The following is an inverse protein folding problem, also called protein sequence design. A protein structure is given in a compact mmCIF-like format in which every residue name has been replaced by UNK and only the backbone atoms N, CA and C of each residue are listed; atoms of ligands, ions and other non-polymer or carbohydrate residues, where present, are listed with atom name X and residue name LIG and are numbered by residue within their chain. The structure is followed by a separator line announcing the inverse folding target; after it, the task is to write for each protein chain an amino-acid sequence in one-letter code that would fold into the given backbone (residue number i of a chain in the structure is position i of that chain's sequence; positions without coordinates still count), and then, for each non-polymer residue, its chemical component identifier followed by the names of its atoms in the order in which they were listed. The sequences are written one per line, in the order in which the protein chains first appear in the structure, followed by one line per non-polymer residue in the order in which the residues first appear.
data_IF_523864723421
#
_entry.id   IF_523864723421
#
_cell.length_a   1.000
_cell.length_b   1.000
_cell.length_c   1.000
_cell.angle_alpha   90.00
_cell.angle_beta   90.00
_cell.angle_gamma   90.00
#
_symmetry.space_group_name_H-M   'P 1'
#
loop_
_entity.id
_entity.type
_entity.pdbx_description
1 polymer ?
#
# COMPACT_ATOMS: atom_id res chain seq x y z
N UNK A 1 -15.45 -24.01 3.00
CA UNK A 1 -15.14 -23.58 4.03
C UNK A 1 -14.46 -21.82 3.84
N UNK A 2 -15.79 -21.27 3.97
CA UNK A 2 -15.76 -20.15 3.85
C UNK A 2 -16.15 -18.83 4.70
N UNK A 3 -15.50 -19.15 5.78
CA UNK A 3 -16.21 -18.93 7.01
C UNK A 3 -14.88 -18.07 8.35
N UNK A 4 -13.97 -17.65 7.87
CA UNK A 4 -13.47 -16.77 8.16
C UNK A 4 -13.21 -15.47 8.08
N UNK A 5 -13.54 -14.79 7.07
CA UNK A 5 -13.34 -13.25 6.67
C UNK A 5 -14.17 -12.76 7.70
N UNK A 6 -15.30 -12.94 7.90
CA UNK A 6 -16.38 -11.91 8.21
C UNK A 6 -16.14 -10.94 9.93
N UNK A 7 -14.95 -11.42 10.53
CA UNK A 7 -14.87 -11.23 11.82
C UNK A 7 -13.90 -10.01 12.22
N UNK A 8 -13.18 -9.39 11.48
CA UNK A 8 -12.35 -8.34 11.21
C UNK A 8 -11.90 -7.00 10.95
N UNK A 9 -13.70 -6.75 10.99
CA UNK A 9 -13.75 -4.87 10.71
C UNK A 9 -13.53 -4.29 12.07
N UNK A 10 -12.47 -4.27 12.03
CA UNK A 10 -11.57 -2.62 12.75
C UNK A 10 -11.83 -1.66 11.79
N UNK A 11 -12.47 -0.66 12.59
CA UNK A 11 -12.15 0.71 11.97
C UNK A 11 -10.33 1.78 12.14
N UNK A 12 -9.99 1.47 10.65
CA UNK A 12 -8.46 2.11 10.56
C UNK A 12 -8.34 3.26 9.96
N UNK A 13 -7.60 3.82 10.38
CA UNK A 13 -7.00 5.43 9.54
C UNK A 13 -5.89 4.96 7.79
N UNK A 14 -5.52 5.50 7.53
CA UNK A 14 -4.61 5.02 5.89
C UNK A 14 -3.88 6.45 6.41
N UNK A 15 -2.93 6.26 6.75
CA UNK A 15 -1.72 7.04 6.60
C UNK A 15 -1.71 7.84 5.41
N UNK A 16 -0.96 9.39 5.53
CA UNK A 16 -0.51 9.89 4.21
C UNK A 16 0.57 9.81 4.29
N UNK A 17 1.77 8.90 3.17
CA UNK A 17 3.30 8.66 2.96
C UNK A 17 3.86 9.68 2.40
N UNK A 18 2.85 10.67 1.57
CA UNK A 18 3.44 12.03 0.88
C UNK A 18 4.07 13.06 1.96
N UNK A 19 3.38 12.64 3.10
CA UNK A 19 3.78 14.20 4.33
C UNK A 19 5.13 13.51 4.82
N UNK A 20 6.14 14.31 4.77
CA UNK A 20 7.51 14.48 5.80
C UNK A 20 7.18 13.91 7.45
N UNK A 21 6.23 14.13 7.75
CA UNK A 21 5.36 14.05 9.04
C UNK A 21 4.80 12.29 9.25
N UNK A 22 4.99 11.79 8.20
CA UNK A 22 4.06 10.18 8.42
C UNK A 22 5.57 9.81 7.82
N UNK A 23 6.20 9.97 6.92
CA UNK A 23 7.89 9.15 6.81
C UNK A 23 8.28 9.13 8.54
N UNK A 24 8.01 10.40 9.29
CA UNK A 24 9.57 10.05 10.50
C UNK A 24 8.40 9.58 11.36
N UNK A 25 6.65 9.60 11.60
CA UNK A 25 6.48 8.81 12.38
C UNK A 25 6.16 7.10 12.03
N UNK A 26 6.40 6.56 10.78
CA UNK A 26 6.42 5.35 10.28
C UNK A 26 7.99 4.70 10.59
N UNK A 27 8.61 5.65 10.27
CA UNK A 27 10.06 5.10 10.89
C UNK A 27 10.64 5.36 12.18
N UNK A 28 9.66 5.77 12.96
CA UNK A 28 9.96 5.57 14.17
C UNK A 28 9.13 4.47 15.12
N UNK A 29 7.90 4.35 14.42
CA UNK A 29 7.12 2.81 14.80
C UNK A 29 7.77 1.66 14.72
N UNK A 30 8.60 1.88 12.85
CA UNK A 30 9.48 0.69 12.56
C UNK A 30 11.27 0.16 13.88
N UNK A 31 11.23 1.58 14.12
CA UNK A 31 12.47 1.91 15.39
C UNK A 31 12.15 1.09 16.08
N UNK A 32 11.01 1.17 16.97
CA UNK A 32 10.28 0.99 18.31
C UNK A 32 9.93 -0.22 18.41
N UNK A 33 9.61 -0.62 16.94
CA UNK A 33 9.57 -2.42 16.28
C UNK A 33 10.35 -3.09 17.00
N UNK A 34 11.54 -2.49 16.37
CA UNK A 34 12.92 -3.34 16.14
C UNK A 34 13.74 -3.36 17.55
N UNK A 35 14.02 -1.98 18.18
CA UNK A 35 14.28 -2.01 19.35
C UNK A 35 14.18 -2.34 20.90
N UNK A 36 12.46 -2.18 20.80
CA UNK A 36 11.70 -2.09 21.78
C UNK A 36 12.01 -2.14 22.90
N UNK A 37 11.73 -0.60 23.30
CA UNK A 37 12.39 0.09 24.77
C UNK A 37 11.82 -0.17 25.60
N UNK A 38 10.18 -0.56 25.59
CA UNK A 38 9.02 -0.67 26.83
C UNK A 38 9.65 -2.25 27.05
N UNK A 39 9.69 -3.25 27.11
CA UNK A 39 9.78 -4.51 27.00
C UNK A 39 11.21 -5.23 26.96
N UNK A 40 11.80 -5.09 27.45
CA UNK A 40 13.49 -6.14 26.76
C UNK A 40 13.07 -7.26 26.96
N UNK A 41 13.17 -7.68 25.65
CA UNK A 41 13.27 -9.26 25.57
C UNK A 41 12.14 -9.90 24.50
N UNK A 42 11.23 -8.52 24.54
CA UNK A 42 10.08 -8.88 23.16
C UNK A 42 10.43 -8.05 21.53
N UNK A 43 11.58 -7.46 21.23
CA UNK A 43 12.23 -7.13 20.33
C UNK A 43 12.41 -7.48 19.13
N UNK A 44 11.43 -7.52 18.05
CA UNK A 44 11.73 -8.05 16.95
C UNK A 44 12.55 -7.85 15.87
N UNK A 45 13.70 -8.55 15.95
CA UNK A 45 15.04 -8.56 15.07
C UNK A 45 14.82 -8.81 13.52
N UNK A 46 13.82 -7.89 12.49
CA UNK A 46 13.59 -8.11 11.49
C UNK A 46 15.02 -7.89 10.49
N UNK A 47 15.26 -8.34 9.30
CA UNK A 47 16.13 -8.02 8.19
C UNK A 47 15.70 -7.46 7.13
N UNK A 48 14.29 -7.05 7.24
CA UNK A 48 13.57 -6.83 6.33
C UNK A 48 11.81 -6.79 5.91
N UNK A 49 11.53 -6.16 5.50
CA UNK A 49 9.89 -5.52 5.68
C UNK A 49 9.22 -5.71 4.17
N UNK A 50 7.98 -6.48 4.65
CA UNK A 50 6.67 -6.52 3.38
C UNK A 50 5.56 -5.82 3.65
N UNK A 51 5.48 -5.00 2.69
CA UNK A 51 4.31 -3.92 3.06
C UNK A 51 3.28 -4.48 1.93
N UNK A 52 2.16 -5.20 2.59
CA UNK A 52 0.82 -5.51 1.80
C UNK A 52 -0.45 -4.37 1.84
N UNK A 53 -1.05 -4.83 1.29
CA UNK A 53 -2.36 -3.99 1.57
C UNK A 53 -2.55 -2.23 0.90
N UNK A 54 -1.20 -2.57 0.50
CA UNK A 54 -1.20 -0.93 0.02
C UNK A 54 -1.63 -0.28 -1.21
N UNK A 55 -2.75 -0.64 -2.02
CA UNK A 55 -3.21 0.04 -3.10
C UNK A 55 -3.83 1.33 -3.02
N UNK A 56 -4.44 1.87 -1.63
CA UNK A 56 -4.77 0.85 -0.33
C UNK A 56 -5.91 0.18 -0.35
N UNK A 57 -5.70 -1.06 0.02
CA UNK A 57 -7.14 -1.80 0.24
C UNK A 57 -8.25 -1.66 1.31
N UNK A 58 -9.19 -1.43 1.15
CA UNK A 58 -10.37 -1.37 2.05
C UNK A 58 -11.01 -2.78 1.71
N UNK A 59 -11.93 -3.39 2.80
CA UNK A 59 -12.97 -4.17 3.08
C UNK A 59 -14.54 -3.75 3.16
N UNK A 60 -14.15 -2.20 2.76
CA UNK A 60 -15.84 -1.42 2.66
C UNK A 60 -15.38 -0.34 1.16
N UNK A 61 -16.51 -0.46 0.52
CA UNK A 61 -16.24 0.22 -0.56
C UNK A 61 -16.25 2.00 0.10
N UNK A 62 -15.02 2.87 -0.11
CA UNK A 62 -14.93 4.20 0.48
C UNK A 62 -14.77 3.93 1.93
N UNK A 63 -15.63 4.65 2.32
CA UNK A 63 -15.39 4.64 3.96
C UNK A 63 -16.28 4.06 4.60
N UNK A 64 -16.21 3.93 5.99
CA UNK A 64 -17.51 3.16 6.95
C UNK A 64 -18.42 4.59 6.78
N UNK A 65 -18.63 5.79 6.35
CA UNK A 65 -20.05 6.27 6.24
C UNK A 65 -20.02 6.70 4.77
N UNK A 66 -19.63 5.97 4.12
CA UNK A 66 -20.09 6.21 2.51
C UNK A 66 -18.79 7.15 1.95
N UNK A 67 -19.09 7.84 0.98
CA UNK A 67 -18.57 8.76 -0.09
C UNK A 67 -19.77 10.13 -0.59
N UNK A 68 -18.85 10.68 -0.16
CA UNK A 68 -19.96 12.50 -0.65
C UNK A 68 -19.53 12.77 -1.97
N UNK A 69 -19.13 12.71 -2.65
CA UNK A 69 -18.66 13.15 -4.04
C UNK A 69 -18.80 12.14 -5.30
N UNK A 70 -20.02 11.92 -5.65
CA UNK A 70 -20.57 11.10 -7.13
C UNK A 70 -19.67 11.70 -7.88
N UNK A 71 -19.12 12.58 -8.13
CA UNK A 71 -18.74 13.27 -9.73
C UNK A 71 -16.84 12.38 -9.32
N UNK A 72 -16.31 12.44 -8.27
CA UNK A 72 -15.23 11.99 -8.12
C UNK A 72 -15.03 10.30 -7.85
N UNK A 73 -16.14 10.12 -7.39
CA UNK A 73 -16.30 8.57 -7.56
C UNK A 73 -16.80 7.71 -8.68
N UNK A 74 -17.94 8.69 -9.68
CA UNK A 74 -18.48 7.52 -11.07
C UNK A 74 -17.93 8.81 -11.82
N UNK A 75 -17.14 9.05 -11.92
CA UNK A 75 -16.49 10.17 -13.55
C UNK A 75 -17.09 10.10 -14.05
N UNK A 76 -17.74 10.83 -15.76
CA UNK A 76 -18.81 10.97 -16.58
C UNK A 76 -17.82 9.67 -17.38
N UNK A 77 -16.39 9.60 -17.48
CA UNK A 77 -15.82 8.26 -17.92
C UNK A 77 -15.85 7.32 -16.96
N UNK A 78 -15.93 6.11 -16.67
CA UNK A 78 -15.63 5.34 -15.57
C UNK A 78 -14.36 4.27 -16.88
N UNK A 79 -13.71 4.04 -16.43
CA UNK A 79 -12.76 2.96 -17.10
C UNK A 79 -12.80 1.79 -16.43
N UNK A 80 -12.75 0.80 -17.69
CA UNK A 80 -13.07 -0.80 -17.63
C UNK A 80 -12.17 -1.11 -16.75
N UNK A 81 -12.67 -1.33 -15.01
CA UNK A 81 -12.26 -1.66 -13.98
C UNK A 81 -12.95 -3.17 -13.85
N UNK A 82 -12.53 -4.05 -12.47
CA UNK A 82 -13.03 -4.99 -12.57
C UNK A 82 -14.59 -4.97 -11.51
N UNK A 83 -14.96 -4.06 -11.03
CA UNK A 83 -16.34 -3.90 -10.26
C UNK A 83 -16.89 -3.02 -11.29
N UNK A 84 -16.55 -1.94 -11.97
CA UNK A 84 -17.34 -0.56 -12.85
C UNK A 84 -18.40 -0.08 -12.48
N UNK A 85 -19.24 -0.71 -11.76
CA UNK A 85 -20.62 -0.46 -11.75
C UNK A 85 -20.44 -0.14 -9.81
N UNK A 86 -19.50 -0.31 -9.36
CA UNK A 86 -19.07 0.33 -7.96
C UNK A 86 -18.82 1.64 -7.86
N UNK A 87 -17.81 1.83 -9.03
CA UNK A 87 -17.37 3.07 -8.91
C UNK A 87 -15.96 3.17 -8.35
N UNK A 88 -15.11 4.01 -8.64
CA UNK A 88 -13.50 4.30 -8.50
C UNK A 88 -13.31 4.06 -7.01
N UNK A 89 -14.44 3.89 -5.47
CA UNK A 89 -13.90 4.09 -4.60
C UNK A 89 -14.21 2.21 -4.08
N UNK A 90 -14.46 1.11 -5.09
CA UNK A 90 -14.62 0.32 -4.80
C UNK A 90 -13.01 -0.94 -4.25
N UNK A 91 -13.54 -1.32 -2.83
CA UNK A 91 -12.25 -1.79 -2.27
C UNK A 91 -11.02 -0.70 -2.02
N UNK A 92 -11.46 0.44 -1.84
CA UNK A 92 -10.22 1.29 -1.62
C UNK A 92 -11.07 2.44 -1.06
N UNK A 93 -9.96 3.94 -1.19
CA UNK A 93 -10.97 4.81 -0.16
C UNK A 93 -11.74 5.81 -0.96
N UNK A 94 -12.30 6.83 -0.59
CA UNK A 94 -13.23 7.79 -1.31
C UNK A 94 -12.42 8.56 -2.15
N UNK A 95 -12.38 8.68 -3.56
CA UNK A 95 -11.81 9.53 -4.29
C UNK A 95 -11.76 11.29 -4.07
N UNK A 96 -12.48 11.54 -2.84
CA UNK A 96 -12.63 13.10 -2.76
C UNK A 96 -11.52 13.33 -1.14
N UNK A 97 -10.94 12.16 -0.65
CA UNK A 97 -10.19 12.06 0.30
C UNK A 97 -8.69 12.85 0.23
N UNK A 98 -8.79 14.06 0.52
CA UNK A 98 -7.15 14.80 0.88
C UNK A 98 -6.09 14.17 1.16
N UNK A 99 -4.95 14.47 0.41
CA UNK A 99 -3.63 14.12 0.56
C UNK A 99 -2.76 15.39 0.46
N UNK A 100 -1.46 15.44 1.23
CA UNK A 100 -1.05 16.54 0.71
C UNK A 100 0.62 16.08 0.39
N UNK A 101 1.11 16.61 -0.86
CA UNK A 101 2.82 15.87 -1.27
C UNK A 101 3.81 17.02 -0.37
N UNK A 102 5.04 16.95 -0.81
CA UNK A 102 5.74 17.19 -0.08
C UNK A 102 6.23 18.59 0.09
N UNK A 103 5.79 19.22 -1.02
CA UNK A 103 5.81 20.93 -1.15
C UNK A 103 4.36 21.14 -0.71
N UNK A 104 3.70 20.71 0.27
CA UNK A 104 2.37 20.98 1.14
C UNK A 104 1.24 21.24 0.19
N UNK A 105 1.54 21.16 -0.94
CA UNK A 105 -0.02 21.41 -1.68
C UNK A 105 -0.49 20.19 -1.38
N UNK A 106 -2.27 20.81 -1.55
CA UNK A 106 -3.03 19.31 -1.41
C UNK A 106 -3.70 19.09 -2.79
N UNK A 107 -3.53 17.49 -2.72
CA UNK A 107 -3.89 16.82 -3.86
C UNK A 107 -5.34 15.86 -3.37
N UNK A 108 -5.98 15.32 -4.38
CA UNK A 108 -7.36 14.27 -3.87
C UNK A 108 -6.87 13.03 -3.72
N UNK A 109 -7.29 11.62 -3.28
CA UNK A 109 -7.15 10.60 -3.66
C UNK A 109 -7.26 10.21 -5.19
N UNK A 110 -8.69 10.72 -5.82
CA UNK A 110 -8.83 10.54 -7.08
C UNK A 110 -7.30 10.66 -8.14
N UNK A 111 -6.47 11.64 -7.82
CA UNK A 111 -5.76 12.11 -8.55
C UNK A 111 -4.30 10.83 -8.32
N UNK A 112 -4.09 10.49 -7.18
CA UNK A 112 -2.74 9.90 -6.33
C UNK A 112 -3.09 8.84 -6.22
N UNK A 113 -4.23 7.94 -6.39
CA UNK A 113 -4.39 6.38 -5.90
C UNK A 113 -3.21 5.82 -6.39
N UNK A 114 -3.46 5.69 -7.73
CA UNK A 114 -2.19 4.69 -8.28
C UNK A 114 -0.64 4.94 -7.04
N UNK A 115 -0.68 5.76 -6.62
CA UNK A 115 1.10 6.15 -6.30
C UNK A 115 1.14 5.92 -4.88
N UNK A 116 0.01 5.40 -4.07
CA UNK A 116 -0.44 5.16 -2.65
C UNK A 116 0.88 4.36 -2.20
N UNK A 117 1.10 2.97 -2.77
CA UNK A 117 1.72 2.01 -2.51
C UNK A 117 3.75 2.79 -3.31
N UNK A 118 3.68 3.35 -3.85
CA UNK A 118 4.74 4.10 -4.00
C UNK A 118 5.20 4.98 -3.01
N UNK A 119 4.13 5.94 -2.92
CA UNK A 119 4.62 7.04 -1.45
C UNK A 119 5.09 6.22 -0.23
N UNK A 120 4.30 4.98 0.22
CA UNK A 120 4.72 3.97 1.11
C UNK A 120 7.21 3.41 1.23
N UNK A 121 6.93 3.12 -0.42
CA UNK A 121 7.87 2.15 -0.54
C UNK A 121 9.22 3.38 0.15
N UNK A 122 9.52 4.06 -0.19
CA UNK A 122 10.78 4.63 0.27
C UNK A 122 10.90 4.74 0.97
N UNK A 123 9.89 5.34 1.96
CA UNK A 123 10.39 5.39 3.79
C UNK A 123 10.07 4.12 4.62
N UNK A 124 9.63 3.42 3.80
CA UNK A 124 9.97 1.51 4.45
C UNK A 124 10.96 1.66 4.29
N UNK A 125 11.77 1.77 3.30
CA UNK A 125 13.14 1.08 2.62
C UNK A 125 14.02 1.99 3.62
N UNK A 126 14.26 3.38 3.72
CA UNK A 126 14.42 4.01 4.83
C UNK A 126 15.01 3.82 6.10
N UNK A 127 13.99 3.20 6.61
CA UNK A 127 13.66 2.87 8.10
C UNK A 127 14.33 1.50 8.34
N UNK A 128 14.13 0.23 7.29
CA UNK A 128 14.11 -1.09 7.61
C UNK A 128 16.54 -0.49 7.39
N UNK A 129 16.58 0.49 6.42
CA UNK A 129 17.96 0.89 6.78
C UNK A 129 18.71 1.21 7.53
N UNK A 130 17.68 2.45 8.40
CA UNK A 130 18.25 2.96 9.54
C UNK A 130 18.30 2.10 10.90
N UNK A 131 17.07 1.48 10.96
CA UNK A 131 17.38 0.70 11.71
C UNK A 131 18.39 -0.76 12.16
N UNK A 132 18.52 -1.17 10.98
CA UNK A 132 19.21 -2.47 10.89
C UNK A 132 20.82 -2.64 10.71
N UNK A 133 20.72 -0.85 10.28
CA UNK A 133 22.32 -0.61 9.29
C UNK A 133 22.76 -1.18 8.31
N UNK A 134 21.97 -1.78 8.05
CA UNK A 134 21.97 -2.92 6.72
C UNK A 134 21.35 -2.16 5.33
N UNK A 135 21.73 -3.12 4.35
CA UNK A 135 21.00 -2.87 3.27
C UNK A 135 19.61 -3.45 3.25
N UNK A 136 19.11 -4.27 3.89
CA UNK A 136 17.68 -4.84 3.76
C UNK A 136 17.04 -5.29 2.91
N UNK A 137 15.86 -5.62 2.97
CA UNK A 137 14.78 -5.59 1.47
C UNK A 137 13.29 -4.98 1.97
N UNK A 138 12.79 -4.98 0.72
CA UNK A 138 11.57 -4.27 1.09
C UNK A 138 10.66 -5.21 -0.05
N UNK A 139 9.49 -5.64 0.02
CA UNK A 139 8.69 -6.65 -0.49
C UNK A 139 7.23 -5.46 -0.62
N UNK A 140 6.85 -5.09 -1.85
CA UNK A 140 5.47 -4.42 -2.15
C UNK A 140 4.51 -4.84 -3.22
N UNK A 141 3.35 -4.68 -3.19
CA UNK A 141 2.07 -4.99 -3.43
C UNK A 141 2.16 -4.04 -4.34
N UNK A 142 1.59 -3.00 -4.36
CA UNK A 142 0.98 -1.70 -5.23
C UNK A 142 2.50 -1.05 -5.89
N UNK A 143 2.66 -1.22 -6.76
CA UNK A 143 3.44 -0.22 -7.86
C UNK A 143 3.54 0.78 -8.90
N UNK A 144 4.04 1.50 -8.83
CA UNK A 144 4.02 2.29 -9.84
C UNK A 144 5.68 2.69 -10.36
N UNK A 145 5.40 2.85 -11.74
CA UNK A 145 6.80 3.35 -12.46
C UNK A 145 7.83 4.17 -11.60
N UNK A 146 9.27 3.68 -11.13
CA UNK A 146 10.16 4.18 -10.56
C UNK A 146 10.10 3.36 -8.77
N UNK A 147 8.93 2.37 -8.31
CA UNK A 147 8.88 1.50 -7.39
C UNK A 147 10.15 1.06 -6.84
N UNK A 148 10.25 0.22 -8.24
CA UNK A 148 11.45 -0.98 -8.22
C UNK A 148 12.98 -0.26 -7.61
N UNK A 149 13.06 1.01 -7.61
CA UNK A 149 14.56 1.53 -6.93
C UNK A 149 14.37 1.18 -5.40
N UNK A 150 13.17 1.41 -5.20
CA UNK A 150 13.26 0.64 -3.68
C UNK A 150 12.81 -0.61 -3.00
N UNK A 151 11.92 -0.97 -3.30
CA UNK A 151 11.35 -2.49 -3.35
C UNK A 151 11.28 -3.07 -4.91
N UNK A 152 11.60 -4.70 -3.92
CA UNK A 152 11.30 -5.69 -4.75
C UNK A 152 9.62 -6.01 -4.70
N UNK A 153 8.72 -6.64 -5.77
CA UNK A 153 7.66 -7.04 -6.01
C UNK A 153 6.93 -8.40 -6.14
N UNK A 154 6.38 -8.82 -5.47
CA UNK A 154 5.21 -10.21 -5.87
C UNK A 154 4.18 -10.42 -6.41
N UNK A 155 3.89 -11.17 -7.08
CA UNK A 155 2.62 -10.78 -8.19
C UNK A 155 1.17 -11.29 -7.94
N UNK A 156 0.85 -11.22 -6.10
CA UNK A 156 -0.22 -11.14 -5.74
C UNK A 156 -0.51 -12.15 -5.12
N UNK A 157 -2.18 -12.63 -5.31
CA UNK A 157 -2.33 -13.54 -4.29
C UNK A 157 -3.11 -14.33 -5.36
N UNK A 158 -2.31 -15.50 -5.89
CA UNK A 158 -2.60 -16.61 -6.91
C UNK A 158 -3.01 -17.71 -6.21
N UNK A 159 -3.69 -18.72 -7.32
CA UNK A 159 -4.28 -19.76 -6.91
C UNK A 159 -3.85 -21.14 -7.16
N UNK A 160 -3.68 -21.88 -6.57
CA UNK A 160 -3.06 -23.32 -6.66
C UNK A 160 -3.60 -23.97 -8.32
N UNK A 161 -3.30 -23.21 -9.33
CA UNK A 161 -3.41 -24.13 -10.46
C UNK A 161 -2.72 -23.95 -11.49
N UNK A 162 -2.71 -25.01 -12.56
CA UNK A 162 -1.33 -25.04 -13.50
C UNK A 162 -1.15 -23.92 -14.18
N UNK A 163 -2.41 -22.63 -14.58
CA UNK A 163 -2.37 -21.55 -15.70
C UNK A 163 -1.15 -20.71 -14.56
N UNK A 164 -1.23 -20.70 -13.45
CA UNK A 164 -0.68 -19.82 -12.71
C UNK A 164 0.62 -19.68 -12.69
N UNK A 165 1.72 -21.63 -13.07
CA UNK A 165 3.16 -21.34 -13.75
C UNK A 165 3.19 -20.19 -14.37
N UNK A 166 2.48 -20.62 -15.85
CA UNK A 166 2.94 -19.57 -17.17
C UNK A 166 3.08 -18.25 -16.81
N UNK A 167 1.39 -18.17 -15.95
CA UNK A 167 1.44 -16.28 -15.71
C UNK A 167 2.50 -16.00 -15.06
N UNK A 168 3.14 -16.88 -13.78
CA UNK A 168 4.09 -16.40 -13.43
C UNK A 168 5.22 -15.84 -14.03
N UNK A 169 6.25 -16.64 -14.99
CA UNK A 169 6.90 -16.15 -15.99
C UNK A 169 6.55 -15.01 -17.20
N UNK A 170 5.37 -15.01 -17.41
CA UNK A 170 4.59 -13.91 -17.71
C UNK A 170 4.82 -12.35 -16.89
N UNK A 171 4.57 -12.95 -15.84
CA UNK A 171 4.88 -11.62 -14.81
C UNK A 171 5.78 -10.72 -14.27
N UNK A 172 7.14 -11.79 -14.29
CA UNK A 172 8.22 -11.65 -14.00
C UNK A 172 8.82 -11.10 -15.03
N UNK A 173 8.30 -11.10 -16.08
CA UNK A 173 8.78 -10.34 -17.40
C UNK A 173 8.18 -8.88 -18.08
N UNK A 174 7.00 -8.97 -17.51
CA UNK A 174 6.44 -7.78 -17.66
C UNK A 174 6.43 -6.65 -16.37
N UNK A 175 7.37 -7.18 -15.18
CA UNK A 175 7.50 -6.36 -13.76
C UNK A 175 8.73 -5.16 -14.27
N UNK A 176 8.80 -3.76 -14.07
CA UNK A 176 9.53 -3.26 -14.60
C UNK A 176 10.06 -3.26 -13.73
N UNK A 177 11.85 -4.16 -14.25
CA UNK A 177 12.79 -4.19 -13.17
C UNK A 177 13.86 -2.50 -13.15
N UNK A 178 14.45 -2.74 -11.77
CA UNK A 178 15.04 -1.57 -11.64
C UNK A 178 16.15 -1.73 -12.31
N UNK A 179 16.66 -0.29 -13.17
CA UNK A 179 17.94 -0.21 -13.80
C UNK A 179 19.42 -1.31 -12.55
#
# INVERSE_FOLDING_TARGET
MYLLLQLYRANVAFPDFFRNSTAAWWKMEIKELYEDFQKPGKNLKFDGLWIDMNEPSNFVDGSVRGCSDEILNNPPYMPYLESREKGLSSKTLCMESEQILPDGSRVRHYDVHSLYGWAQTRPTYEAVQEVTGKRGVVITRSTFPSSGRWGGHWLGDNTAAWDQLRKSIIGVWASPQGP
#
